data_IF_161684230582
#
_entry.id   IF_161684230582
#
_cell.length_a   1.000
_cell.length_b   1.000
_cell.length_c   1.000
_cell.angle_alpha   90.00
_cell.angle_beta   90.00
_cell.angle_gamma   90.00
#
_symmetry.space_group_name_H-M   'P 1'
#
loop_
_entity.id
_entity.type
_entity.pdbx_description
1 polymer ?
#
# COMPACT_ATOMS: atom_id res chain seq x y z
N UNK A 1 2.70 3.67 -22.76
CA UNK A 1 1.63 3.94 -22.15
C UNK A 1 0.83 4.61 -22.72
N UNK A 2 -0.54 4.96 -22.61
CA UNK A 2 -1.72 5.64 -22.98
C UNK A 2 -1.81 7.03 -22.65
N UNK A 3 -1.89 7.98 -23.02
CA UNK A 3 -1.96 9.41 -22.69
C UNK A 3 -3.18 9.41 -21.21
N UNK A 4 -4.18 8.58 -21.22
CA UNK A 4 -4.98 7.96 -19.54
C UNK A 4 -4.45 7.88 -18.99
N UNK A 5 -2.62 6.64 -19.08
CA UNK A 5 -2.11 6.26 -17.57
C UNK A 5 -1.13 7.47 -17.28
N UNK A 6 -0.87 8.36 -18.21
CA UNK A 6 -0.16 9.67 -17.93
C UNK A 6 -0.59 10.18 -17.10
N UNK A 7 -2.13 11.00 -17.32
CA UNK A 7 -3.04 11.64 -16.60
C UNK A 7 -3.32 10.97 -15.39
N UNK A 8 -3.57 9.50 -15.33
CA UNK A 8 -3.70 8.88 -14.05
C UNK A 8 -2.61 8.89 -13.13
N UNK A 9 -1.34 8.99 -13.85
CA UNK A 9 0.29 9.04 -12.71
C UNK A 9 0.66 10.31 -12.17
N UNK A 10 0.26 11.71 -13.05
CA UNK A 10 0.20 12.91 -12.53
C UNK A 10 -0.65 12.93 -11.95
N UNK A 11 -2.41 12.57 -11.46
CA UNK A 11 -3.09 13.20 -10.43
C UNK A 11 -2.71 12.14 -9.39
N UNK A 12 -1.40 11.61 -9.48
CA UNK A 12 -1.45 10.32 -8.02
C UNK A 12 -2.63 9.11 -8.00
N UNK A 13 -3.10 8.72 -8.95
CA UNK A 13 -4.03 7.65 -9.22
C UNK A 13 -3.20 6.56 -9.76
N UNK A 14 -1.91 6.68 -9.36
CA UNK A 14 -1.02 5.26 -9.74
C UNK A 14 -1.45 4.68 -8.65
N UNK A 15 -1.99 2.67 -9.37
CA UNK A 15 -2.70 1.59 -8.67
C UNK A 15 -3.68 1.61 -8.35
N UNK A 16 -4.55 0.73 -8.23
CA UNK A 16 -6.04 0.80 -7.22
C UNK A 16 -6.51 0.83 -6.18
N UNK A 17 -6.09 1.90 -5.97
CA UNK A 17 -6.85 2.06 -4.31
C UNK A 17 -7.57 1.69 -4.01
N UNK A 18 -8.20 1.00 -3.03
CA UNK A 18 -9.41 0.58 -2.19
C UNK A 18 -10.19 1.74 -1.79
N UNK A 19 -11.20 1.95 -2.01
CA UNK A 19 -12.32 3.34 -1.85
C UNK A 19 -12.61 3.20 -0.01
N UNK A 20 -12.83 4.51 0.37
CA UNK A 20 -13.10 4.57 2.20
C UNK A 20 -14.31 3.48 2.24
N UNK A 21 -14.97 3.78 1.61
CA UNK A 21 -16.28 2.58 1.76
C UNK A 21 -16.13 1.18 1.31
N UNK A 22 -15.09 0.76 0.93
CA UNK A 22 -14.49 -0.89 0.67
C UNK A 22 -13.86 -1.25 1.76
N UNK A 23 -13.11 -0.56 2.39
CA UNK A 23 -11.93 -0.55 3.18
C UNK A 23 -13.00 -0.41 4.88
N UNK A 24 -13.68 -0.04 4.87
CA UNK A 24 -14.84 0.35 6.17
C UNK A 24 -15.62 -1.61 6.22
N UNK A 25 -16.21 -1.31 4.92
CA UNK A 25 -16.92 -2.77 4.64
C UNK A 25 -16.55 -4.06 4.81
N UNK A 26 -14.70 -3.99 4.47
CA UNK A 26 -13.76 -4.85 5.08
C UNK A 26 -13.48 -4.88 6.04
N UNK A 27 -13.84 -4.06 6.98
CA UNK A 27 -13.91 -3.66 8.16
C UNK A 27 -12.02 -3.56 8.25
N UNK A 28 -11.10 -3.44 7.79
CA UNK A 28 -10.04 -3.06 8.85
C UNK A 28 -9.37 -2.02 9.42
N UNK A 29 -9.00 -2.33 10.34
CA UNK A 29 -8.16 -1.36 11.25
C UNK A 29 -7.77 -0.36 10.79
N UNK A 30 -7.47 0.74 11.17
CA UNK A 30 -7.43 1.80 10.84
C UNK A 30 -5.73 2.36 10.33
N UNK A 31 -4.86 1.49 11.11
CA UNK A 31 -3.26 1.11 10.61
C UNK A 31 -3.25 0.31 9.24
N UNK A 32 -4.16 0.15 8.64
CA UNK A 32 -4.25 -0.62 7.15
C UNK A 32 -4.78 -0.42 6.34
N UNK A 33 -5.05 1.09 6.14
CA UNK A 33 -5.87 2.07 5.59
C UNK A 33 -5.30 2.75 4.56
N UNK A 34 -4.05 1.64 4.13
CA UNK A 34 -3.30 2.91 3.47
C UNK A 34 -2.84 2.67 2.31
N UNK A 35 -1.87 2.78 1.13
CA UNK A 35 -2.31 2.75 -0.08
C UNK A 35 -2.73 1.18 -0.75
N UNK A 36 -2.25 0.55 -0.04
CA UNK A 36 -2.03 -0.99 -0.41
C UNK A 36 -2.52 -1.91 0.54
N UNK A 37 -4.07 -1.05 0.64
CA UNK A 37 -5.08 -1.95 1.17
C UNK A 37 -6.11 -2.49 0.12
N UNK A 38 -6.24 -2.31 -1.01
CA UNK A 38 -6.57 -2.73 -2.32
C UNK A 38 -6.33 -4.34 -2.22
N UNK A 39 -4.61 -4.59 -1.84
CA UNK A 39 -4.47 -5.59 -1.99
C UNK A 39 -4.52 -7.07 -0.49
N UNK A 40 -4.58 -6.10 0.39
CA UNK A 40 -5.19 -7.02 1.55
C UNK A 40 -6.34 -7.27 1.96
N UNK A 41 -7.43 -6.82 1.00
CA UNK A 41 -8.76 -7.04 1.29
C UNK A 41 -9.02 -8.39 0.67
N UNK A 42 -8.35 -8.91 -0.85
CA UNK A 42 -8.44 -10.16 -1.53
C UNK A 42 -7.32 -11.02 -0.81
N UNK A 43 -6.54 -10.68 -0.36
CA UNK A 43 -5.22 -11.78 0.82
C UNK A 43 -6.58 -12.34 1.89
N UNK A 44 -7.20 -11.51 2.39
CA UNK A 44 -7.81 -11.93 3.71
C UNK A 44 -9.01 -12.52 3.42
N UNK A 45 -9.81 -11.98 2.27
CA UNK A 45 -10.59 -13.08 1.53
C UNK A 45 -10.06 -14.62 1.39
N UNK A 46 -9.27 -14.74 0.78
CA UNK A 46 -7.78 -15.83 0.76
C UNK A 46 -8.04 -16.72 2.12
N UNK A 47 -7.29 -15.81 2.91
CA UNK A 47 -7.14 -16.60 4.17
C UNK A 47 -8.28 -17.17 4.75
N UNK A 48 -9.63 -16.28 4.69
CA UNK A 48 -10.57 -16.81 5.60
C UNK A 48 -11.43 -18.23 4.79
N UNK A 49 -10.69 -18.11 3.28
CA UNK A 49 -11.44 -19.15 2.82
C UNK A 49 -10.64 -20.80 2.72
N UNK A 50 -9.30 -20.62 2.93
CA UNK A 50 -8.66 -21.53 3.02
C UNK A 50 -8.06 -22.05 4.57
N UNK A 51 -8.78 -21.25 5.13
CA UNK A 51 -8.73 -21.34 7.23
C UNK A 51 -6.97 -21.02 7.45
N UNK A 52 -6.99 -20.34 6.73
CA UNK A 52 -5.04 -19.36 7.11
C UNK A 52 -3.92 -20.38 6.78
N UNK A 53 -4.04 -21.40 6.13
CA UNK A 53 -3.37 -22.19 6.03
C UNK A 53 -1.83 -21.19 5.24
N UNK A 54 -0.51 -21.64 5.92
CA UNK A 54 0.37 -20.51 5.38
C UNK A 54 0.85 -20.76 3.75
N UNK A 55 0.66 -21.95 3.15
CA UNK A 55 0.93 -21.99 1.91
C UNK A 55 0.11 -22.00 0.62
N UNK A 56 -1.26 -21.59 1.37
CA UNK A 56 -2.24 -21.46 -0.19
C UNK A 56 -2.32 -19.86 -0.48
N UNK A 57 -2.30 -18.71 0.35
CA UNK A 57 -2.44 -17.67 -0.32
C UNK A 57 -1.41 -17.01 -0.37
N UNK A 58 0.35 -17.33 -0.80
CA UNK A 58 1.48 -16.81 -1.18
C UNK A 58 1.89 -16.18 -1.85
N UNK A 59 0.76 -15.94 -3.46
CA UNK A 59 1.20 -15.16 -3.97
C UNK A 59 0.15 -13.95 -3.65
N UNK A 60 -0.83 -13.77 -3.49
CA UNK A 60 -1.74 -12.36 -2.57
C UNK A 60 -0.28 -12.03 -1.62
N UNK A 61 -0.04 -12.68 -0.35
CA UNK A 61 0.63 -12.35 0.59
C UNK A 61 1.91 -11.16 -0.07
N UNK A 62 2.47 -12.25 -0.78
CA UNK A 62 4.30 -11.47 -1.41
C UNK A 62 3.66 -9.97 -2.17
N UNK A 63 2.41 -10.41 -2.87
CA UNK A 63 2.07 -8.67 -3.45
C UNK A 63 1.66 -7.90 -2.62
N UNK A 64 0.92 -8.14 -1.32
CA UNK A 64 0.91 -7.24 -0.48
C UNK A 64 1.99 -6.43 0.30
N UNK A 65 3.05 -7.94 0.93
CA UNK A 65 4.37 -7.26 1.18
C UNK A 65 4.98 -6.50 0.60
N UNK A 66 5.29 -6.48 -0.82
CA UNK A 66 6.13 -6.23 -2.07
C UNK A 66 5.34 -4.46 -2.11
N UNK A 67 3.91 -4.47 -2.32
CA UNK A 67 3.90 -2.97 -2.04
C UNK A 67 3.80 -2.11 -0.78
N UNK A 68 4.22 -2.54 0.23
CA UNK A 68 4.49 -2.21 1.75
C UNK A 68 6.09 -2.01 1.54
N UNK A 69 6.52 -2.60 1.11
CA UNK A 69 7.92 -2.51 0.96
C UNK A 69 8.31 -1.21 0.09
N UNK A 70 7.85 -1.09 -1.13
CA UNK A 70 7.70 -0.17 -1.89
C UNK A 70 7.04 1.14 -1.59
N UNK A 71 6.55 1.21 -0.67
CA UNK A 71 5.82 2.42 0.20
C UNK A 71 6.50 3.17 1.25
N UNK A 72 7.69 1.85 1.98
CA UNK A 72 8.33 2.10 2.97
C UNK A 72 9.19 2.95 2.35
N UNK A 73 9.70 2.58 1.34
CA UNK A 73 11.24 3.45 0.47
C UNK A 73 10.62 4.72 -0.12
N UNK A 74 9.38 4.67 -0.60
CA UNK A 74 8.82 6.19 -0.78
C UNK A 74 8.94 7.37 0.64
N UNK A 75 8.64 6.38 1.41
CA UNK A 75 8.81 6.90 3.16
C UNK A 75 10.24 7.40 3.78
N UNK A 76 11.13 6.68 3.59
CA UNK A 76 12.32 7.06 3.44
C UNK A 76 12.96 7.89 2.82
N UNK A 77 12.76 8.39 1.17
CA UNK A 77 13.35 9.40 0.37
C UNK A 77 12.70 10.61 0.64
N UNK A 78 11.12 10.58 1.39
CA UNK A 78 10.85 11.96 1.84
C UNK A 78 11.45 12.10 3.07
N UNK A 79 11.89 11.43 3.62
CA UNK A 79 12.83 11.41 4.88
C UNK A 79 13.88 11.91 4.66
N UNK A 80 14.54 11.57 4.14
CA UNK A 80 15.76 11.87 3.58
C UNK A 80 16.15 13.39 3.02
N UNK A 81 14.77 13.66 2.07
CA UNK A 81 14.64 14.84 1.46
C UNK A 81 14.26 16.08 2.62
N UNK A 82 13.29 15.48 3.45
CA UNK A 82 13.36 16.34 5.01
C UNK A 82 14.88 16.60 5.59
N UNK A 83 15.44 15.79 5.84
CA UNK A 83 16.92 15.83 6.86
C UNK A 83 17.82 16.97 6.03
N UNK A 84 17.79 16.55 4.38
CA UNK A 84 18.61 17.56 3.68
C UNK A 84 18.09 18.95 3.55
N UNK A 85 17.04 19.12 3.07
CA UNK A 85 16.09 20.50 3.54
C UNK A 85 16.60 21.09 4.91
N UNK A 86 16.56 19.99 6.40
CA UNK A 86 17.06 20.95 7.43
C UNK A 86 18.57 20.94 7.93
N UNK A 87 19.58 20.91 6.74
CA UNK A 87 20.90 20.92 7.07
C UNK A 87 21.63 19.67 7.80
N UNK A 88 20.96 18.62 7.66
CA UNK A 88 20.76 17.38 8.70
C UNK A 88 20.50 17.19 9.84
N UNK A 89 19.36 18.82 10.44
CA UNK A 89 18.76 18.20 11.71
C UNK A 89 18.06 17.52 11.46
N UNK A 90 18.25 16.59 13.20
CA UNK A 90 17.59 15.74 13.46
C UNK A 90 15.86 16.51 14.02
N UNK A 91 14.61 15.96 13.27
CA UNK A 91 13.26 16.56 13.65
C UNK A 91 13.29 15.66 15.01
N UNK A 92 13.82 15.78 15.91
CA UNK A 92 13.54 15.15 17.78
C UNK A 92 13.67 15.97 18.52
#
# INVERSE_FOLDING_TARGET
MTVTESVKNLVGLGEASATRKEMSEARLPMQYRDSCAHLLIPLNRCRQAEYYLPWKCETERHSYEKCQYDEFKKRVAKMDELRAAKDGARSN
#
